data_IF_453657305376
#
_entry.id   IF_453657305376
#
_cell.length_a   1.000
_cell.length_b   1.000
_cell.length_c   1.000
_cell.angle_alpha   90.00
_cell.angle_beta   90.00
_cell.angle_gamma   90.00
#
_symmetry.space_group_name_H-M   'P 1'
#
loop_
_entity.id
_entity.type
_entity.pdbx_description
1 polymer ?
#
# COMPACT_ATOMS: atom_id res chain seq x y z
N UNK A 1 -11.43 -6.76 5.56
CA UNK A 1 -11.67 -5.82 4.36
C UNK A 1 -10.50 -7.01 2.89
N UNK A 2 -10.95 -6.45 1.89
CA UNK A 2 -10.70 -7.68 0.60
C UNK A 2 -10.17 -7.05 -0.24
N UNK A 3 -9.29 -5.85 0.34
CA UNK A 3 -8.63 -4.95 -0.96
C UNK A 3 -8.67 -3.84 -0.91
N UNK A 4 -8.52 -2.63 -1.68
CA UNK A 4 -8.18 -1.64 -1.84
C UNK A 4 -8.57 -0.60 -3.19
N UNK A 5 -9.39 0.20 -3.09
CA UNK A 5 -9.52 0.79 -4.45
C UNK A 5 -9.49 2.33 -4.67
N UNK A 6 -8.81 2.69 -5.82
CA UNK A 6 -8.52 4.40 -6.29
C UNK A 6 -9.07 4.34 -7.28
N UNK A 7 -9.98 6.05 -7.45
CA UNK A 7 -11.16 6.05 -8.19
C UNK A 7 -10.14 6.07 -9.72
N UNK A 8 -8.83 6.55 -9.97
CA UNK A 8 -8.28 7.25 -11.11
C UNK A 8 -7.07 5.97 -11.43
N UNK A 9 -6.93 5.78 -12.39
CA UNK A 9 -5.62 4.92 -13.08
C UNK A 9 -5.02 5.57 -13.97
N UNK A 10 -5.67 6.15 -14.66
CA UNK A 10 -5.12 6.82 -16.12
C UNK A 10 -5.90 8.23 -16.67
N UNK A 11 -6.41 8.58 -15.87
CA UNK A 11 -7.22 10.33 -16.14
C UNK A 11 -6.05 11.03 -16.36
N UNK A 12 -4.88 10.72 -17.39
CA UNK A 12 -4.24 11.80 -17.67
C UNK A 12 -4.81 13.32 -18.00
N UNK A 13 -3.94 14.16 -17.28
CA UNK A 13 -3.64 15.86 -17.74
C UNK A 13 -3.18 16.18 -18.77
N UNK A 14 -3.44 17.31 -19.51
CA UNK A 14 -2.97 17.85 -20.95
C UNK A 14 -1.50 17.16 -21.44
N UNK A 15 -0.16 17.10 -19.97
CA UNK A 15 1.02 16.41 -20.51
C UNK A 15 1.49 15.76 -19.23
N UNK A 16 1.05 14.75 -18.85
CA UNK A 16 1.13 14.24 -17.68
C UNK A 16 2.70 13.72 -17.27
N UNK A 17 3.25 13.71 -18.10
CA UNK A 17 4.95 13.10 -17.83
C UNK A 17 5.58 14.26 -17.26
N UNK A 18 5.41 15.50 -17.31
CA UNK A 18 5.96 16.97 -16.78
C UNK A 18 5.18 17.64 -16.08
N UNK A 19 3.79 17.45 -16.32
CA UNK A 19 3.07 18.09 -15.21
C UNK A 19 1.55 17.26 -14.66
N UNK A 20 1.75 17.24 -13.28
CA UNK A 20 0.90 16.33 -13.16
C UNK A 20 -0.28 17.18 -12.11
N UNK A 21 -0.12 18.46 -12.24
CA UNK A 21 -1.26 19.20 -11.45
C UNK A 21 -2.65 19.23 -12.23
N UNK A 22 -3.67 19.52 -11.66
CA UNK A 22 -4.76 20.01 -12.23
C UNK A 22 -6.16 20.66 -11.43
N UNK A 23 -6.97 21.43 -12.17
CA UNK A 23 -7.96 22.55 -11.85
C UNK A 23 -8.14 22.26 -10.46
N UNK A 24 -8.74 20.77 -10.03
CA UNK A 24 -9.18 20.66 -8.73
C UNK A 24 -8.85 19.86 -7.18
N UNK A 25 -8.09 19.05 -7.98
CA UNK A 25 -7.30 18.16 -6.65
C UNK A 25 -5.74 18.29 -6.93
N UNK A 26 -4.90 17.52 -5.84
CA UNK A 26 -3.72 17.98 -5.49
C UNK A 26 -3.11 16.66 -6.49
N UNK A 27 -1.72 17.48 -7.04
CA UNK A 27 -0.86 17.00 -8.54
C UNK A 27 -0.84 15.59 -8.26
N UNK A 28 -1.19 14.75 -9.06
CA UNK A 28 -1.27 13.28 -9.26
C UNK A 28 -2.01 12.73 -8.39
N UNK A 29 -3.11 13.50 -8.41
CA UNK A 29 -4.85 12.38 -7.56
C UNK A 29 -5.17 11.61 -9.26
N UNK A 30 -5.26 12.34 -10.22
CA UNK A 30 -5.98 11.74 -11.10
C UNK A 30 -5.41 10.10 -12.29
N UNK A 31 -4.03 10.20 -11.89
CA UNK A 31 -3.72 8.83 -12.64
C UNK A 31 -2.37 8.84 -11.53
N UNK A 32 -1.96 7.56 -11.43
CA UNK A 32 -1.38 6.34 -11.10
C UNK A 32 0.10 5.47 -12.04
N UNK A 33 -0.32 5.91 -13.30
CA UNK A 33 0.22 5.72 -14.16
C UNK A 33 0.97 6.62 -15.34
N UNK A 34 1.77 6.25 -15.89
CA UNK A 34 2.32 7.42 -16.98
C UNK A 34 1.86 7.02 -18.65
N UNK A 35 1.78 7.24 -19.41
CA UNK A 35 1.35 7.24 -20.88
C UNK A 35 3.03 5.85 -21.24
N UNK A 36 2.44 5.10 -22.12
CA UNK A 36 3.36 4.34 -22.57
C UNK A 36 3.36 2.84 -21.04
N UNK A 37 4.11 2.12 -21.34
CA UNK A 37 4.93 1.58 -20.63
C UNK A 37 5.60 1.75 -18.97
N UNK A 38 5.05 3.24 -19.04
CA UNK A 38 5.37 3.88 -17.82
C UNK A 38 4.85 3.71 -16.46
N UNK A 39 5.29 2.69 -15.46
CA UNK A 39 5.04 2.95 -13.99
C UNK A 39 5.49 4.43 -12.92
N UNK A 40 4.89 4.52 -11.69
CA UNK A 40 4.75 5.60 -11.17
C UNK A 40 5.79 4.88 -9.52
N UNK A 41 6.35 5.42 -8.88
CA UNK A 41 6.92 5.31 -7.50
C UNK A 41 5.48 4.65 -6.63
N UNK A 42 4.61 5.31 -6.80
CA UNK A 42 3.26 5.12 -5.99
C UNK A 42 2.29 3.92 -6.36
N UNK A 43 2.67 3.22 -7.53
CA UNK A 43 2.05 2.25 -8.54
C UNK A 43 2.68 1.17 -8.18
N UNK A 44 3.89 1.14 -8.12
CA UNK A 44 5.22 -0.07 -7.49
C UNK A 44 4.98 0.13 -5.80
N UNK A 45 5.21 1.20 -5.31
CA UNK A 45 4.36 0.84 -3.62
C UNK A 45 3.43 0.42 -3.46
N UNK A 46 2.16 0.78 -3.86
CA UNK A 46 1.23 -0.21 -4.44
C UNK A 46 1.07 -1.33 -4.46
N UNK A 47 2.37 -1.84 -5.82
CA UNK A 47 2.11 -3.62 -5.60
C UNK A 47 2.44 -4.13 -4.76
N UNK A 48 3.75 -3.67 -4.15
CA UNK A 48 5.07 -4.41 -2.78
C UNK A 48 4.12 -4.37 -2.11
N UNK A 49 2.95 -3.49 -1.03
CA UNK A 49 1.85 -3.80 -0.48
C UNK A 49 0.89 -4.62 -0.89
N UNK A 50 0.65 -4.71 -1.95
CA UNK A 50 -0.45 -6.00 -2.46
C UNK A 50 0.18 -7.31 -2.61
N UNK A 51 1.54 -7.13 -2.28
CA UNK A 51 2.31 -8.52 -2.54
C UNK A 51 2.37 -9.16 -0.96
N UNK A 52 2.63 -8.10 0.03
CA UNK A 52 2.95 -8.19 1.24
C UNK A 52 1.71 -9.25 1.78
N UNK A 53 0.22 -7.84 1.46
CA UNK A 53 -1.01 -8.79 1.88
C UNK A 53 -0.80 -9.93 1.56
N UNK A 54 -0.39 -10.44 0.45
CA UNK A 54 -1.16 -11.89 -0.15
C UNK A 54 0.07 -12.68 0.81
N UNK A 55 1.45 -12.52 1.24
CA UNK A 55 2.33 -13.01 1.79
C UNK A 55 1.63 -13.43 3.14
N UNK A 56 0.65 -12.04 4.11
CA UNK A 56 -0.09 -12.21 5.70
C UNK A 56 -0.75 -13.18 5.26
N UNK A 57 -1.79 -13.39 4.18
CA UNK A 57 -2.61 -14.46 4.31
C UNK A 57 -2.16 -15.85 3.99
N UNK A 58 -1.47 -16.08 3.03
CA UNK A 58 -0.92 -17.46 3.41
C UNK A 58 0.13 -17.70 4.75
N UNK A 59 0.40 -16.77 5.15
CA UNK A 59 1.13 -16.66 6.74
C UNK A 59 0.23 -17.57 7.60
N UNK A 60 -0.60 -16.46 7.54
CA UNK A 60 -1.94 -16.68 8.43
C UNK A 60 -2.69 -18.14 8.15
N UNK A 61 -2.74 -19.10 6.94
CA UNK A 61 -3.47 -19.91 6.49
C UNK A 61 -2.58 -21.34 7.28
N UNK A 62 -1.28 -20.39 7.44
CA UNK A 62 0.01 -21.84 7.07
C UNK A 62 0.05 -21.85 8.85
N UNK A 63 -0.04 -20.99 9.65
CA UNK A 63 -0.24 -20.68 11.10
C UNK A 63 -1.02 -21.51 11.76
N UNK A 64 -2.20 -21.13 11.42
CA UNK A 64 -3.44 -21.69 11.64
C UNK A 64 -3.49 -23.49 11.32
N UNK A 65 -2.86 -23.56 10.28
CA UNK A 65 -3.12 -25.09 9.33
C UNK A 65 -1.92 -25.76 10.65
N UNK A 66 -1.01 -25.52 10.79
CA UNK A 66 0.27 -26.07 11.71
C UNK A 66 0.06 -25.90 13.13
N UNK A 67 -1.13 -25.05 13.89
CA UNK A 67 -1.55 -25.00 15.15
C UNK A 67 -0.37 -23.83 16.20
N UNK A 68 0.41 -22.85 14.98
CA UNK A 68 1.30 -22.32 15.38
C UNK A 68 0.72 -20.63 15.82
N UNK A 69 -0.13 -21.22 17.26
CA UNK A 69 -0.58 -19.78 17.52
C UNK A 69 0.20 -18.74 17.93
N UNK A 70 1.35 -18.86 18.61
CA UNK A 70 2.74 -18.12 18.89
C UNK A 70 2.63 -17.39 17.67
N UNK A 71 2.71 -17.53 16.55
CA UNK A 71 3.88 -17.10 15.53
C UNK A 71 2.39 -16.26 14.58
N UNK A 72 0.78 -16.90 14.65
CA UNK A 72 -0.05 -16.22 14.43
C UNK A 72 -0.07 -14.94 15.36
N UNK A 73 -0.39 -14.97 16.29
CA UNK A 73 -0.54 -13.77 17.39
C UNK A 73 0.63 -12.50 17.11
N UNK A 74 1.59 -12.81 17.28
CA UNK A 74 2.55 -11.91 16.77
C UNK A 74 2.80 -11.34 15.28
N UNK A 75 2.01 -12.04 14.54
CA UNK A 75 1.19 -11.26 13.25
C UNK A 75 0.37 -10.56 13.42
N UNK A 76 -0.35 -10.85 13.82
CA UNK A 76 -1.83 -10.15 14.22
C UNK A 76 -1.40 -8.73 14.91
N UNK A 77 -0.13 -8.78 15.85
CA UNK A 77 -0.20 -7.85 16.78
C UNK A 77 0.77 -6.84 15.63
N UNK A 78 1.72 -7.35 14.88
CA UNK A 78 2.52 -6.07 14.20
C UNK A 78 1.43 -5.91 13.60
N UNK A 79 0.07 -6.24 12.61
CA UNK A 79 -0.63 -5.41 11.67
C UNK A 79 -1.66 -4.80 12.64
N UNK A 80 -2.10 -5.20 13.67
CA UNK A 80 -2.86 -4.01 14.81
C UNK A 80 -1.90 -2.75 14.97
N UNK A 81 -0.87 -2.56 14.79
CA UNK A 81 -0.10 -1.74 15.04
C UNK A 81 -0.17 -0.22 13.70
N UNK A 82 -0.97 -0.84 12.82
CA UNK A 82 -0.94 -0.33 11.48
C UNK A 82 -2.48 0.68 11.75
N UNK A 83 -2.59 1.95 12.51
CA UNK A 83 -3.54 3.03 12.40
C UNK A 83 -3.14 3.96 11.66
N UNK A 84 -4.35 4.86 11.53
CA UNK A 84 -4.43 6.07 10.79
C UNK A 84 -3.89 6.86 11.30
N UNK A 85 -4.61 6.66 13.20
CA UNK A 85 -4.22 8.26 13.59
C UNK A 85 -2.75 8.49 14.18
N UNK A 86 -2.13 7.09 14.12
CA UNK A 86 -0.70 6.95 14.82
C UNK A 86 0.38 8.12 13.54
N UNK A 87 -0.17 8.38 12.08
CA UNK A 87 0.24 9.21 11.41
C UNK A 87 0.16 10.48 12.07
N UNK A 88 -0.26 10.90 12.59
CA UNK A 88 0.12 12.30 13.63
C UNK A 88 1.42 12.14 14.24
N UNK A 89 2.12 11.01 14.98
CA UNK A 89 3.31 10.95 15.47
C UNK A 89 4.35 10.28 14.93
N UNK A 90 4.32 9.57 13.65
CA UNK A 90 5.29 9.04 13.44
C UNK A 90 4.69 8.98 11.53
N UNK A 91 5.89 8.44 10.82
CA UNK A 91 5.92 8.44 9.55
C UNK A 91 5.45 7.23 8.33
N UNK A 92 4.65 7.16 7.63
CA UNK A 92 3.86 5.82 7.15
C UNK A 92 4.97 4.68 7.01
N UNK A 93 6.04 5.69 6.29
CA UNK A 93 7.63 4.86 6.07
C UNK A 93 8.41 4.17 7.32
N UNK A 94 7.94 4.95 8.47
CA UNK A 94 8.76 4.46 9.67
C UNK A 94 7.61 3.05 10.40
N UNK A 95 6.44 3.08 9.94
CA UNK A 95 5.60 2.20 10.25
C UNK A 95 5.45 0.30 9.48
N UNK A 96 5.93 0.88 8.38
CA UNK A 96 6.30 -0.31 7.44
C UNK A 96 7.62 -0.63 7.86
N UNK A 97 8.87 0.04 8.07
CA UNK A 97 10.29 -0.15 8.47
C UNK A 97 10.61 -1.17 9.98
N UNK A 98 9.42 -0.34 10.55
CA UNK A 98 9.48 -1.69 11.78
C UNK A 98 8.60 -2.83 11.85
N UNK A 99 8.07 -3.39 10.78
CA UNK A 99 7.52 -4.63 10.61
C UNK A 99 8.19 -5.67 9.61
N UNK A 100 9.14 -4.84 8.22
CA UNK A 100 9.67 -5.13 7.95
C UNK A 100 10.79 -4.97 7.61
N UNK A 101 11.58 -6.67 8.15
CA UNK A 101 12.93 -6.64 8.15
C UNK A 101 13.64 -6.39 6.90
#
# INVERSE_FOLDING_TARGET
>A
MNGYLRWAYNSWTESPATDSRFRTWPAGDTYQVYPGPATSIRFEKLIEGIQDFEKIRLLKEQYRAAGEQAKLQQLEEALASFKIDALAQQSAADMVRKVSH
#
